data_IF_206461004001
#
_entry.id   IF_206461004001
#
_cell.length_a   1.000
_cell.length_b   1.000
_cell.length_c   1.000
_cell.angle_alpha   90.00
_cell.angle_beta   90.00
_cell.angle_gamma   90.00
#
_symmetry.space_group_name_H-M   'P 1'
#
loop_
_entity.id
_entity.type
_entity.pdbx_description
1 polymer ?
#
# COMPACT_ATOMS: atom_id res chain seq x y z
N UNK A 1 39.01 30.13 -34.91
CA UNK A 1 37.60 29.70 -34.34
C UNK A 1 37.78 28.64 -32.99
N UNK A 2 37.56 29.75 -32.00
CA UNK A 2 37.76 28.80 -30.59
C UNK A 2 36.62 27.83 -29.86
N UNK A 3 37.02 26.65 -30.27
CA UNK A 3 36.03 25.62 -29.65
C UNK A 3 35.39 26.02 -28.03
N UNK A 4 34.29 26.47 -28.06
CA UNK A 4 33.42 26.20 -26.89
C UNK A 4 33.00 25.20 -26.82
N UNK A 5 33.93 24.61 -25.23
CA UNK A 5 33.40 22.84 -24.64
C UNK A 5 32.12 23.14 -23.69
N UNK A 6 30.90 23.06 -24.17
CA UNK A 6 29.57 22.89 -23.80
C UNK A 6 30.25 21.88 -22.69
N UNK A 7 30.14 21.83 -21.55
CA UNK A 7 30.45 21.25 -19.91
C UNK A 7 28.72 20.59 -19.89
N UNK A 8 27.98 19.86 -20.26
CA UNK A 8 26.88 19.50 -20.03
C UNK A 8 26.73 18.63 -18.44
N UNK A 9 26.53 19.65 -17.54
CA UNK A 9 26.37 18.88 -16.44
C UNK A 9 24.96 18.20 -16.50
N UNK A 10 25.13 16.59 -16.39
CA UNK A 10 24.19 15.59 -16.15
C UNK A 10 23.57 15.73 -14.51
N UNK A 11 22.72 16.60 -14.34
CA UNK A 11 22.22 16.54 -12.85
C UNK A 11 21.14 14.92 -12.67
N UNK A 12 22.25 14.44 -12.43
CA UNK A 12 21.15 13.26 -12.08
C UNK A 12 20.61 13.41 -10.64
N UNK A 13 19.17 13.51 -11.18
CA UNK A 13 18.21 13.75 -9.83
C UNK A 13 18.45 12.56 -9.28
N UNK A 14 19.30 12.53 -7.87
CA UNK A 14 19.22 11.28 -6.91
C UNK A 14 17.54 11.60 -6.32
N UNK A 15 16.87 10.56 -6.96
CA UNK A 15 15.51 10.74 -6.26
C UNK A 15 15.70 10.23 -4.46
N UNK A 16 15.47 11.34 -3.83
CA UNK A 16 15.49 10.96 -2.38
C UNK A 16 14.14 10.75 -1.85
N UNK A 17 13.94 9.64 -1.67
CA UNK A 17 12.67 9.01 -0.89
C UNK A 17 13.39 9.78 0.59
N UNK A 18 12.02 10.90 1.02
CA UNK A 18 11.89 11.39 1.73
C UNK A 18 11.59 10.56 3.07
N UNK A 19 12.39 10.57 4.05
CA UNK A 19 11.91 9.38 5.75
C UNK A 19 11.05 10.39 6.62
N UNK A 20 10.06 10.04 6.71
CA UNK A 20 9.48 10.53 7.41
C UNK A 20 9.66 9.99 8.96
N UNK A 21 8.53 10.70 9.81
CA UNK A 21 8.81 10.25 11.46
C UNK A 21 7.00 10.16 12.19
N UNK A 22 7.67 9.74 12.98
CA UNK A 22 5.57 9.54 14.08
C UNK A 22 6.18 8.96 14.86
N UNK A 23 6.14 10.35 16.19
CA UNK A 23 6.11 10.01 17.48
C UNK A 23 5.10 8.93 17.74
N UNK A 24 5.37 8.33 19.01
CA UNK A 24 3.89 6.98 19.85
C UNK A 24 4.34 7.70 21.27
N UNK A 25 3.79 8.17 22.24
CA UNK A 25 3.96 8.58 23.14
C UNK A 25 4.31 7.46 24.83
N UNK A 26 4.41 7.32 25.43
CA UNK A 26 3.41 6.45 26.64
C UNK A 26 3.75 7.10 28.07
N UNK A 27 3.02 6.70 29.26
CA UNK A 27 2.60 6.47 30.17
C UNK A 27 4.20 6.19 31.13
N UNK A 28 3.93 6.83 32.47
CA UNK A 28 5.64 6.52 33.03
C UNK A 28 5.54 4.54 33.57
N UNK A 29 6.43 4.29 33.54
CA UNK A 29 6.30 2.46 33.47
C UNK A 29 5.77 1.75 32.62
N UNK A 30 4.96 2.33 31.56
CA UNK A 30 3.91 1.67 30.90
C UNK A 30 4.88 1.40 29.44
N UNK A 31 4.66 -0.28 28.67
CA UNK A 31 4.90 -0.41 27.54
C UNK A 31 3.63 -0.36 26.24
N UNK A 32 2.21 0.22 26.81
CA UNK A 32 1.81 0.29 25.70
C UNK A 32 1.37 1.98 25.74
N UNK A 33 0.98 2.56 24.44
CA UNK A 33 1.05 3.62 24.34
C UNK A 33 -0.21 4.22 25.11
N UNK A 34 0.16 5.79 25.02
CA UNK A 34 -1.19 6.28 26.11
C UNK A 34 -2.20 7.05 25.39
N UNK A 35 -3.75 6.84 25.40
CA UNK A 35 -4.63 7.41 25.16
C UNK A 35 -4.43 8.18 23.68
N UNK A 36 -3.96 9.76 24.00
CA UNK A 36 -3.80 10.68 23.25
C UNK A 36 -3.10 9.72 21.69
N UNK A 37 -1.79 9.21 21.98
CA UNK A 37 -1.04 8.70 21.20
C UNK A 37 -1.65 7.76 20.35
N UNK A 38 -2.80 6.97 20.84
CA UNK A 38 -3.20 5.69 20.39
C UNK A 38 -4.24 6.13 19.47
N UNK A 39 -4.55 7.50 19.61
CA UNK A 39 -5.65 8.38 18.94
C UNK A 39 -5.33 9.02 17.73
N UNK A 40 -4.06 9.54 17.59
CA UNK A 40 -2.97 10.12 16.74
C UNK A 40 -2.76 9.08 16.04
N UNK A 41 -2.16 7.91 16.92
CA UNK A 41 -1.77 6.62 15.80
C UNK A 41 -2.60 5.79 14.58
N UNK A 42 -4.18 5.87 15.63
CA UNK A 42 -5.35 5.61 14.30
C UNK A 42 -5.51 6.60 13.65
N UNK A 43 -5.46 8.05 13.73
CA UNK A 43 -5.72 8.93 12.61
C UNK A 43 -4.68 8.76 11.44
N UNK A 44 -3.29 9.11 11.71
CA UNK A 44 -2.02 8.96 11.16
C UNK A 44 -2.07 8.07 10.00
N UNK A 45 -2.39 6.39 10.66
CA UNK A 45 -2.83 5.14 10.17
C UNK A 45 -3.82 5.21 8.77
N UNK A 46 -4.26 6.26 8.91
CA UNK A 46 -5.62 6.39 7.79
C UNK A 46 -5.68 7.91 7.22
N UNK A 47 -4.41 8.59 7.40
CA UNK A 47 -4.58 9.59 7.04
C UNK A 47 -3.35 9.71 5.33
N UNK A 48 -2.48 9.10 6.20
CA UNK A 48 -0.92 8.62 5.40
C UNK A 48 -0.92 7.64 4.63
N UNK A 49 -0.53 8.04 3.37
CA UNK A 49 -0.34 6.53 2.57
C UNK A 49 1.13 6.10 2.60
N UNK A 50 1.51 5.48 4.01
CA UNK A 50 2.39 4.69 4.37
C UNK A 50 2.68 3.45 3.61
N UNK A 51 3.71 3.40 2.90
CA UNK A 51 4.44 3.08 1.61
C UNK A 51 5.43 1.81 2.70
N UNK A 52 6.00 1.57 3.88
CA UNK A 52 6.43 1.00 4.53
C UNK A 52 7.49 1.37 5.71
N UNK A 53 7.16 0.71 6.91
CA UNK A 53 8.01 1.14 7.98
C UNK A 53 9.23 0.55 8.00
N UNK A 54 10.60 1.18 8.15
CA UNK A 54 11.58 0.32 7.99
C UNK A 54 12.43 0.51 8.97
N UNK A 55 12.20 1.75 10.49
CA UNK A 55 12.81 1.33 11.02
C UNK A 55 11.92 1.87 12.92
N UNK A 56 12.30 1.53 13.83
CA UNK A 56 11.89 2.05 14.84
C UNK A 56 12.82 2.04 16.09
N UNK A 57 12.60 3.40 17.01
CA UNK A 57 13.96 3.79 17.61
C UNK A 57 12.58 4.01 19.19
N UNK A 58 13.38 3.25 20.39
CA UNK A 58 12.72 2.87 21.63
C UNK A 58 13.34 4.23 22.33
N UNK A 59 12.76 4.84 23.50
CA UNK A 59 13.26 6.00 24.07
C UNK A 59 12.63 5.58 25.54
N UNK A 60 13.42 5.84 26.79
CA UNK A 60 12.59 6.06 27.79
C UNK A 60 13.23 7.11 28.47
N UNK A 61 13.06 7.36 30.02
CA UNK A 61 13.43 8.04 30.55
C UNK A 61 14.75 7.45 31.72
N UNK A 62 15.18 8.63 32.47
CA UNK A 62 16.31 8.45 32.99
C UNK A 62 16.08 7.21 34.62
N UNK A 63 14.72 7.30 35.36
CA UNK A 63 14.07 6.73 36.34
C UNK A 63 15.11 5.52 36.72
N UNK A 64 15.23 4.79 36.36
CA UNK A 64 15.94 3.29 36.36
C UNK A 64 17.56 2.48 35.96
N UNK A 65 17.94 2.18 36.22
CA UNK A 65 19.35 1.23 35.59
C UNK A 65 19.01 1.08 33.72
N UNK A 66 20.62 1.62 33.18
CA UNK A 66 20.38 1.44 32.23
C UNK A 66 19.58 -0.27 31.43
N UNK A 67 19.91 -1.31 31.89
CA UNK A 67 19.22 -2.50 31.25
C UNK A 67 17.56 -2.82 30.97
N UNK A 68 17.62 -2.17 32.75
CA UNK A 68 15.23 -1.83 32.78
C UNK A 68 15.39 -1.10 31.86
N UNK A 69 15.74 0.35 31.40
CA UNK A 69 15.53 1.11 30.49
C UNK A 69 15.04 1.05 29.25
N UNK A 70 16.69 0.10 28.76
CA UNK A 70 16.90 -0.55 27.74
C UNK A 70 15.63 -1.83 27.31
N UNK A 71 15.55 -2.77 27.85
CA UNK A 71 14.31 -3.66 27.46
C UNK A 71 12.71 -3.24 28.13
N UNK A 72 12.30 -1.68 28.87
CA UNK A 72 11.41 -1.19 28.56
C UNK A 72 11.52 -0.91 26.92
N UNK A 73 12.38 -0.40 26.36
CA UNK A 73 12.39 0.27 24.43
C UNK A 73 11.93 -0.45 24.40
N UNK A 74 12.35 -1.88 24.18
CA UNK A 74 12.02 -2.92 23.43
C UNK A 74 10.95 -3.28 23.53
N UNK A 75 10.44 -3.42 24.91
CA UNK A 75 8.80 -4.01 25.08
C UNK A 75 7.59 -2.80 24.57
N UNK A 76 8.08 -1.23 24.52
CA UNK A 76 7.38 -0.43 23.32
C UNK A 76 7.74 -0.59 22.04
N UNK A 77 8.62 -1.10 21.51
CA UNK A 77 9.00 -1.05 20.00
C UNK A 77 8.23 -2.23 19.94
N UNK A 78 8.17 -3.27 20.62
CA UNK A 78 6.97 -4.95 20.11
C UNK A 78 5.33 -4.18 20.25
N UNK A 79 5.26 -3.51 21.16
CA UNK A 79 3.62 -3.49 21.23
C UNK A 79 3.17 -2.21 19.66
N UNK A 80 4.35 -1.39 19.77
CA UNK A 80 4.20 -0.70 18.52
C UNK A 80 3.82 -1.45 17.10
N UNK A 81 4.92 -2.34 16.88
CA UNK A 81 4.82 -3.60 15.85
C UNK A 81 3.44 -4.46 15.97
N UNK A 82 3.03 -4.91 16.84
CA UNK A 82 1.43 -5.48 17.34
C UNK A 82 0.78 -4.54 16.59
N UNK A 83 0.31 -3.32 17.02
CA UNK A 83 -0.32 -2.24 16.66
C UNK A 83 -0.30 -1.76 14.98
N UNK A 84 1.11 -1.72 14.26
CA UNK A 84 1.12 -1.90 12.80
C UNK A 84 0.43 -3.27 11.83
N UNK A 85 1.03 -4.15 12.84
CA UNK A 85 0.34 -5.39 12.02
C UNK A 85 -0.99 -5.61 12.08
N UNK A 86 -1.75 -5.73 13.37
CA UNK A 86 -3.15 -5.53 13.09
C UNK A 86 -3.66 -4.27 12.23
N UNK A 87 -3.09 -3.33 11.99
CA UNK A 87 -3.90 -2.04 10.97
C UNK A 87 -3.34 -2.80 9.65
N UNK A 88 -2.81 -3.74 9.42
CA UNK A 88 -2.35 -4.07 7.96
C UNK A 88 -1.19 -2.98 6.93
N UNK A 89 -0.61 -2.32 7.94
CA UNK A 89 0.85 -1.64 7.45
C UNK A 89 1.86 -2.71 7.17
N UNK A 90 2.35 -2.50 6.08
CA UNK A 90 3.43 -2.95 5.84
C UNK A 90 5.00 -2.99 6.70
N UNK A 91 5.45 -3.70 6.69
CA UNK A 91 6.69 -3.71 7.61
C UNK A 91 8.07 -4.06 6.77
N UNK A 92 9.26 -3.62 6.89
CA UNK A 92 10.16 -3.46 6.26
C UNK A 92 10.65 -5.32 6.55
N UNK A 93 10.99 -6.46 5.81
CA UNK A 93 11.63 -7.43 6.35
C UNK A 93 12.61 -7.46 6.93
N UNK A 94 14.02 -6.06 6.86
CA UNK A 94 14.93 -5.80 7.18
C UNK A 94 14.58 -4.60 8.07
N UNK A 95 12.95 -4.69 8.62
CA UNK A 95 13.02 -3.90 9.72
C UNK A 95 14.13 -3.53 11.05
N UNK A 96 14.37 -2.50 11.23
CA UNK A 96 15.77 -2.28 12.02
C UNK A 96 14.77 -1.75 13.33
N UNK A 97 15.37 -2.05 14.46
CA UNK A 97 14.36 -2.10 15.72
C UNK A 97 15.87 -1.63 16.82
N UNK A 98 16.02 -0.38 17.03
CA UNK A 98 16.94 0.40 18.01
C UNK A 98 16.25 0.69 19.53
N UNK A 99 16.53 0.03 20.70
CA UNK A 99 16.09 0.38 22.03
C UNK A 99 17.46 1.04 22.29
N UNK A 100 17.13 2.58 22.28
CA UNK A 100 18.02 3.80 22.99
C UNK A 100 18.18 3.25 24.63
N UNK A 101 16.73 3.30 25.09
CA UNK A 101 16.30 3.23 26.62
C UNK A 101 16.62 4.61 27.01
N UNK A 102 17.71 5.04 27.92
CA UNK A 102 18.11 6.20 28.36
C UNK A 102 19.48 7.02 27.62
N UNK A 103 19.85 6.05 26.68
CA UNK A 103 21.13 6.73 25.89
C UNK A 103 21.25 7.66 24.85
N UNK A 104 20.45 8.92 25.12
CA UNK A 104 20.30 9.61 24.32
C UNK A 104 20.25 11.66 24.31
N UNK A 105 19.85 11.84 23.62
CA UNK A 105 19.43 13.47 24.39
C UNK A 105 18.21 13.72 24.44
N UNK A 106 17.99 14.58 25.62
CA UNK A 106 16.92 14.20 26.68
C UNK A 106 16.50 16.07 26.68
N UNK A 107 14.88 15.83 26.22
CA UNK A 107 13.96 17.15 26.50
C UNK A 107 13.94 17.14 28.06
N UNK A 108 14.08 18.29 28.14
CA UNK A 108 13.64 19.05 29.51
C UNK A 108 12.26 18.23 30.42
N UNK A 109 11.37 18.44 29.34
CA UNK A 109 10.15 17.68 29.49
C UNK A 109 10.22 16.23 29.50
N UNK A 110 10.17 15.19 30.77
CA UNK A 110 10.26 13.98 30.97
C UNK A 110 9.43 13.45 29.91
N UNK A 111 8.56 13.94 30.00
CA UNK A 111 6.88 12.74 28.88
C UNK A 111 7.28 13.04 27.83
N UNK A 112 8.08 13.89 26.89
CA UNK A 112 8.58 13.78 25.37
C UNK A 112 9.61 12.63 25.36
N UNK A 113 10.37 12.01 26.35
CA UNK A 113 11.52 11.42 26.40
C UNK A 113 10.72 9.64 26.55
N UNK A 114 9.48 9.62 26.69
CA UNK A 114 8.95 8.26 26.58
C UNK A 114 8.22 7.66 25.27
N UNK A 115 9.12 7.85 24.47
CA UNK A 115 8.36 7.63 23.24
C UNK A 115 8.86 6.55 22.71
N UNK A 116 8.30 5.88 21.00
CA UNK A 116 8.83 5.14 20.03
C UNK A 116 8.80 6.11 18.59
N UNK A 117 10.25 6.60 18.02
CA UNK A 117 9.85 6.83 16.79
C UNK A 117 9.44 6.21 15.77
N UNK A 118 8.68 6.07 15.08
CA UNK A 118 8.43 5.33 13.86
C UNK A 118 9.02 5.88 11.95
N UNK A 119 9.61 5.60 12.07
CA UNK A 119 10.30 5.99 10.60
C UNK A 119 9.68 5.17 9.74
N UNK A 120 9.15 5.89 9.10
CA UNK A 120 8.32 5.35 7.38
C UNK A 120 8.78 5.75 6.51
N UNK A 121 8.34 5.61 4.94
CA UNK A 121 8.82 5.92 3.88
C UNK A 121 6.92 6.17 3.74
N UNK A 122 6.73 7.24 3.30
CA UNK A 122 5.46 7.50 2.46
C UNK A 122 5.35 6.87 1.07
N UNK A 123 4.60 6.57 0.30
CA UNK A 123 4.19 6.48 -0.69
C UNK A 123 4.39 7.84 -1.25
N UNK A 124 5.63 8.43 -1.88
CA UNK A 124 5.68 9.51 -2.22
C UNK A 124 5.00 9.13 -3.49
N UNK A 125 3.90 10.40 -3.99
CA UNK A 125 3.15 10.51 -4.92
C UNK A 125 4.84 10.52 -5.84
N UNK A 126 4.89 9.67 -6.20
CA UNK A 126 5.90 9.51 -7.93
C UNK A 126 4.38 9.64 -8.60
N UNK A 127 4.17 10.63 -9.02
CA UNK A 127 3.29 11.02 -10.42
C UNK A 127 4.37 11.27 -11.53
N UNK A 128 5.33 10.33 -11.99
CA UNK A 128 5.31 9.60 -12.99
C UNK A 128 4.32 8.47 -13.32
N UNK A 129 2.96 9.27 -13.09
CA UNK A 129 1.78 8.34 -14.00
C UNK A 129 1.86 7.00 -14.39
N UNK A 130 1.76 6.25 -13.50
CA UNK A 130 2.06 4.64 -13.41
C UNK A 130 1.81 4.29 -15.12
N UNK A 131 2.29 3.32 -16.07
CA UNK A 131 1.61 3.12 -17.24
C UNK A 131 0.18 2.66 -16.94
N UNK A 132 0.07 1.91 -16.37
CA UNK A 132 -1.50 2.16 -15.49
C UNK A 132 -2.40 3.34 -15.93
N UNK A 133 -2.07 4.76 -15.22
CA UNK A 133 -2.44 5.81 -15.57
C UNK A 133 -2.26 6.23 -16.73
N UNK A 134 -1.06 6.23 -17.48
CA UNK A 134 -1.29 7.38 -19.07
C UNK A 134 -1.87 5.94 -19.76
N UNK A 135 -2.11 4.90 -19.32
CA UNK A 135 -3.32 3.92 -20.43
C UNK A 135 -4.66 4.65 -20.39
N UNK A 136 -4.95 4.60 -18.62
CA UNK A 136 -6.30 4.87 -18.37
C UNK A 136 -6.86 6.24 -18.68
N UNK A 137 -5.97 7.36 -18.51
CA UNK A 137 -5.89 8.90 -19.13
C UNK A 137 -6.35 8.85 -20.92
N UNK A 138 -5.42 7.67 -21.46
CA UNK A 138 -5.72 8.05 -22.93
C UNK A 138 -6.75 7.09 -23.60
N UNK A 139 -7.05 6.88 -22.64
CA UNK A 139 -8.00 5.38 -23.38
C UNK A 139 -9.38 6.36 -23.62
N UNK A 140 -10.12 5.45 -24.61
CA UNK A 140 -11.60 5.70 -25.14
C UNK A 140 -12.78 4.69 -24.41
N UNK A 141 -14.09 5.68 -24.20
CA UNK A 141 -15.40 4.86 -23.72
C UNK A 141 -15.06 3.84 -24.72
N UNK A 142 -15.23 2.60 -24.29
CA UNK A 142 -15.72 1.30 -23.90
C UNK A 142 -14.02 0.29 -24.29
N UNK A 143 -13.11 1.31 -24.17
CA UNK A 143 -11.71 0.73 -24.13
C UNK A 143 -11.67 -0.38 -22.82
N UNK A 144 -11.01 -1.53 -22.52
CA UNK A 144 -10.80 -2.35 -21.88
C UNK A 144 -8.90 -2.45 -21.29
N UNK A 145 -8.91 -2.20 -20.40
CA UNK A 145 -7.49 -2.01 -19.78
C UNK A 145 -7.25 -3.01 -18.84
N UNK A 146 -6.62 -4.15 -18.76
CA UNK A 146 -5.74 -5.03 -17.87
C UNK A 146 -5.02 -4.26 -16.61
N UNK A 147 -5.91 -5.05 -15.42
CA UNK A 147 -5.23 -4.26 -14.36
C UNK A 147 -4.04 -5.15 -13.74
N UNK A 148 -2.67 -5.08 -14.33
CA UNK A 148 -1.33 -5.65 -13.68
C UNK A 148 -1.04 -6.00 -12.56
N UNK A 149 -0.63 -7.58 -12.54
CA UNK A 149 -0.09 -7.61 -11.07
C UNK A 149 -1.16 -7.94 -9.91
N UNK A 150 -2.71 -8.42 -10.13
CA UNK A 150 -3.61 -8.73 -9.40
C UNK A 150 -3.92 -9.81 -9.40
N UNK A 151 -3.62 -9.91 -8.25
CA UNK A 151 -3.58 -11.90 -7.69
C UNK A 151 -4.15 -12.24 -6.96
N UNK A 152 -4.78 -13.63 -6.64
CA UNK A 152 -5.36 -13.80 -5.78
C UNK A 152 -5.19 -15.09 -5.04
N UNK A 153 -5.40 -15.51 -3.91
CA UNK A 153 -5.31 -16.68 -3.46
C UNK A 153 -6.22 -17.33 -4.16
N UNK A 154 -5.45 -18.92 -3.70
CA UNK A 154 -6.46 -20.38 -4.98
C UNK A 154 -7.97 -20.25 -4.47
N UNK A 155 -8.74 -20.27 -5.49
CA UNK A 155 -10.62 -20.11 -5.27
C UNK A 155 -11.00 -18.98 -4.76
N UNK A 156 -10.25 -18.03 -4.10
CA UNK A 156 -10.39 -17.09 -3.49
C UNK A 156 -11.03 -15.63 -4.31
N UNK A 157 -11.32 -14.97 -3.58
CA UNK A 157 -11.53 -13.33 -4.39
C UNK A 157 -10.68 -12.44 -3.34
N UNK A 158 -9.75 -13.18 -2.02
CA UNK A 158 -9.13 -12.44 -1.80
C UNK A 158 -7.52 -11.98 -2.28
N UNK A 159 -7.33 -10.83 -2.41
CA UNK A 159 -6.24 -10.40 -2.91
C UNK A 159 -5.04 -10.73 -2.13
N UNK A 160 -3.32 -10.76 -2.52
CA UNK A 160 -2.64 -10.86 -2.20
C UNK A 160 -1.82 -9.94 -2.22
N UNK A 161 -0.89 -9.38 -0.52
CA UNK A 161 -0.65 -8.20 -0.24
C UNK A 161 0.46 -8.00 -2.13
N UNK A 162 0.70 -8.27 -2.71
CA UNK A 162 1.51 -7.60 -4.04
C UNK A 162 0.29 -6.70 -4.89
N UNK A 163 -0.43 -7.40 -4.71
CA UNK A 163 -1.55 -6.59 -6.06
C UNK A 163 -2.22 -5.41 -5.25
N UNK A 164 -2.12 -4.58 -3.89
CA UNK A 164 -2.25 -3.73 -3.46
C UNK A 164 -1.73 -2.41 -4.20
N UNK A 165 -0.60 -2.47 -4.77
CA UNK A 165 -0.01 -1.70 -5.72
C UNK A 165 -0.94 -1.22 -6.59
N UNK A 166 -1.24 -2.33 -7.66
CA UNK A 166 -2.02 -1.47 -9.08
C UNK A 166 -3.60 -1.26 -8.39
N UNK A 167 -4.24 -2.06 -7.00
CA UNK A 167 -5.24 -1.40 -6.36
C UNK A 167 -5.33 0.01 -6.19
N UNK A 168 -4.15 0.55 -5.67
CA UNK A 168 -3.75 1.77 -5.38
C UNK A 168 -3.72 2.92 -6.15
N UNK A 169 -2.94 2.32 -7.23
CA UNK A 169 -3.08 2.94 -8.48
C UNK A 169 -3.98 3.56 -9.05
N UNK A 170 -4.99 2.32 -9.33
CA UNK A 170 -6.48 2.49 -9.63
C UNK A 170 -7.39 3.25 -8.92
N UNK A 171 -7.38 3.22 -7.41
CA UNK A 171 -7.58 4.46 -6.68
C UNK A 171 -7.12 5.70 -7.06
N UNK A 172 -5.87 6.23 -7.09
CA UNK A 172 -5.23 7.32 -7.64
C UNK A 172 -5.56 7.55 -8.69
N UNK A 173 -5.85 7.36 -9.65
CA UNK A 173 -6.56 7.37 -11.40
C UNK A 173 -7.95 7.97 -11.16
N UNK A 174 -8.37 6.87 -10.18
CA UNK A 174 -9.83 7.44 -10.04
C UNK A 174 -10.38 8.56 -9.08
N UNK A 175 -9.21 8.94 -8.21
CA UNK A 175 -9.48 9.93 -7.36
C UNK A 175 -9.56 11.56 -8.40
N UNK A 176 -7.95 11.23 -9.21
CA UNK A 176 -7.73 12.20 -10.00
C UNK A 176 -8.80 12.40 -11.45
N UNK A 177 -9.37 11.98 -11.60
CA UNK A 177 -10.51 12.14 -12.58
C UNK A 177 -12.09 11.62 -12.38
N UNK A 178 -12.30 12.80 -11.35
CA UNK A 178 -14.01 12.45 -10.88
C UNK A 178 -15.26 12.09 -11.53
N UNK A 179 -14.99 12.49 -13.26
CA UNK A 179 -15.60 12.00 -14.28
C UNK A 179 -15.60 10.49 -14.84
N UNK A 180 -14.43 10.31 -14.24
CA UNK A 180 -14.00 8.86 -15.10
C UNK A 180 -15.30 7.70 -14.33
N UNK A 181 -16.23 6.95 -14.84
CA UNK A 181 -16.76 5.55 -14.69
C UNK A 181 -16.32 4.69 -15.40
N UNK A 182 -16.19 3.41 -14.76
CA UNK A 182 -15.45 2.24 -15.06
C UNK A 182 -16.54 1.12 -14.73
N UNK A 183 -16.08 0.14 -15.14
CA UNK A 183 -16.89 -1.63 -15.48
C UNK A 183 -15.39 -2.13 -14.84
N UNK A 184 -15.84 -2.88 -13.83
CA UNK A 184 -14.53 -3.78 -13.25
C UNK A 184 -14.97 -5.31 -13.89
N UNK A 185 -14.05 -5.93 -14.55
CA UNK A 185 -14.06 -7.29 -15.20
C UNK A 185 -13.64 -8.11 -14.55
N UNK A 186 -13.66 -9.08 -13.68
CA UNK A 186 -13.22 -11.02 -13.48
C UNK A 186 -12.90 -11.60 -14.21
N UNK A 187 -11.87 -12.53 -14.60
CA UNK A 187 -11.65 -13.39 -15.93
C UNK A 187 -11.29 -14.96 -14.91
N UNK A 188 -11.29 -15.91 -15.30
CA UNK A 188 -11.20 -17.17 -15.18
C UNK A 188 -10.44 -17.71 -16.62
N UNK A 189 -9.46 -18.51 -16.06
CA UNK A 189 -9.10 -19.45 -16.84
C UNK A 189 -9.61 -21.10 -16.66
N UNK A 190 -9.21 -21.41 -17.89
CA UNK A 190 -9.63 -23.20 -17.70
C UNK A 190 -10.88 -23.62 -17.89
N UNK A 191 -10.58 -25.22 -18.71
CA UNK A 191 -12.08 -26.01 -19.07
C UNK A 191 -12.64 -26.34 -17.78
N UNK A 192 -13.33 -25.31 -17.36
CA UNK A 192 -14.61 -25.50 -16.47
C UNK A 192 -15.57 -25.19 -16.76
N UNK A 193 -16.32 -25.50 -17.14
CA UNK A 193 -17.88 -25.27 -17.99
C UNK A 193 -18.92 -24.49 -16.97
N UNK A 194 -18.50 -23.34 -16.71
CA UNK A 194 -19.05 -22.41 -15.96
C UNK A 194 -18.21 -21.56 -15.01
N UNK A 195 -18.73 -20.52 -14.36
CA UNK A 195 -18.16 -19.97 -13.32
C UNK A 195 -18.62 -19.95 -12.23
N UNK A 196 -18.77 -21.68 -12.00
CA UNK A 196 -19.67 -22.35 -10.82
C UNK A 196 -20.00 -21.81 -9.24
N UNK A 197 -19.24 -20.89 -9.06
CA UNK A 197 -18.32 -20.61 -8.07
C UNK A 197 -18.37 -19.10 -7.83
N UNK A 198 -19.06 -18.43 -8.71
CA UNK A 198 -18.87 -16.87 -9.28
C UNK A 198 -17.46 -16.31 -8.65
N UNK A 199 -16.79 -16.91 -8.80
CA UNK A 199 -15.35 -16.55 -8.83
C UNK A 199 -15.07 -15.03 -9.66
N UNK A 200 -15.30 -15.34 -10.95
CA UNK A 200 -15.10 -14.03 -11.48
C UNK A 200 -15.73 -12.82 -10.86
N UNK A 201 -16.57 -13.42 -11.43
CA UNK A 201 -17.69 -11.84 -10.19
C UNK A 201 -17.15 -11.47 -9.08
N UNK A 202 -16.51 -12.81 -8.06
CA UNK A 202 -16.21 -12.06 -6.69
C UNK A 202 -14.39 -11.29 -6.52
N UNK A 203 -14.40 -11.98 -7.57
CA UNK A 203 -13.00 -11.50 -7.70
C UNK A 203 -13.01 -9.48 -8.18
N UNK A 204 -13.85 -9.43 -9.19
CA UNK A 204 -14.36 -8.37 -9.64
C UNK A 204 -15.06 -6.89 -8.37
N UNK A 205 -15.45 -7.92 -7.68
CA UNK A 205 -16.50 -7.61 -6.45
C UNK A 205 -15.31 -7.13 -5.54
N UNK A 206 -14.36 -7.77 -5.37
CA UNK A 206 -12.90 -7.09 -4.29
C UNK A 206 -12.56 -5.96 -4.46
N UNK A 207 -12.52 -5.83 -5.93
CA UNK A 207 -12.05 -4.81 -6.39
C UNK A 207 -12.74 -3.41 -6.02
N UNK A 208 -13.85 -3.50 -6.26
CA UNK A 208 -15.32 -2.61 -6.22
C UNK A 208 -15.14 -2.62 -4.89
N UNK A 209 -15.01 -2.91 -3.85
CA UNK A 209 -14.91 -2.77 -2.52
C UNK A 209 -14.07 -2.43 -1.92
N UNK A 210 -12.94 -2.54 -2.35
CA UNK A 210 -11.56 -1.53 -2.17
C UNK A 210 -12.04 -0.37 -2.34
N UNK A 211 -12.54 -0.07 -3.41
CA UNK A 211 -12.27 1.56 -4.13
C UNK A 211 -13.23 2.00 -3.37
N UNK A 212 -14.64 1.30 -2.92
CA UNK A 212 -15.81 1.59 -1.86
C UNK A 212 -15.25 2.14 -0.66
N UNK A 213 -14.59 1.39 -0.31
CA UNK A 213 -13.73 1.60 1.50
C UNK A 213 -12.63 3.09 1.38
N UNK A 214 -11.99 2.97 0.33
CA UNK A 214 -11.39 4.42 -0.33
C UNK A 214 -11.82 5.41 -0.58
N UNK A 215 -13.55 5.57 -0.20
CA UNK A 215 -14.35 6.62 -0.86
C UNK A 215 -14.50 6.67 -2.21
N UNK A 216 -14.95 6.03 -3.12
CA UNK A 216 -14.76 6.15 -4.51
C UNK A 216 -16.22 6.14 -4.69
N UNK A 217 -17.38 7.40 -5.26
CA UNK A 217 -18.36 7.14 -5.45
C UNK A 217 -19.11 5.46 -6.14
N UNK A 218 -19.93 4.99 -5.49
CA UNK A 218 -20.05 3.56 -5.98
C UNK A 218 -21.24 3.82 -7.57
N UNK A 219 -21.54 5.07 -7.96
CA UNK A 219 -22.05 5.40 -8.93
C UNK A 219 -21.27 5.49 -10.05
N UNK A 220 -19.80 5.84 -9.71
CA UNK A 220 -19.12 5.56 -10.91
C UNK A 220 -18.34 3.97 -11.22
N UNK A 221 -18.73 3.30 -10.68
CA UNK A 221 -18.32 2.03 -10.77
C UNK A 221 -19.33 1.25 -10.93
N UNK A 222 -19.05 -0.15 -11.99
CA UNK A 222 -20.01 -1.36 -11.82
C UNK A 222 -18.85 -2.42 -11.52
N UNK A 223 -19.76 -3.67 -11.43
CA UNK A 223 -18.83 -5.07 -11.58
C UNK A 223 -19.16 -6.02 -12.07
N UNK A 224 -18.55 -6.87 -12.99
CA UNK A 224 -19.36 -7.85 -13.67
C UNK A 224 -18.28 -9.21 -13.85
N UNK A 225 -19.05 -10.41 -13.57
CA UNK A 225 -17.97 -11.75 -13.46
C UNK A 225 -18.26 -12.46 -15.36
N UNK A 226 -16.94 -12.68 -16.44
CA UNK A 226 -17.06 -13.28 -17.62
C UNK A 226 -16.77 -14.68 -16.99
N UNK A 227 -16.41 -14.97 -16.70
CA UNK A 227 -16.13 -16.69 -16.38
C UNK A 227 -15.28 -16.96 -17.30
N UNK A 228 -15.10 -17.66 -17.74
CA UNK A 228 -14.06 -18.16 -19.40
C UNK A 228 -14.76 -17.29 -20.44
N UNK A 229 -15.80 -17.02 -20.64
CA UNK A 229 -16.43 -16.18 -22.09
C UNK A 229 -15.64 -15.24 -22.80
N UNK A 230 -14.86 -14.49 -22.45
CA UNK A 230 -13.96 -13.89 -22.86
C UNK A 230 -12.31 -14.04 -22.38
N UNK A 231 -11.83 -15.15 -23.48
CA UNK A 231 -10.28 -15.58 -22.95
C UNK A 231 -9.61 -14.78 -24.29
N UNK A 232 -8.63 -14.77 -23.12
CA UNK A 232 -7.54 -13.43 -23.99
C UNK A 232 -6.53 -14.77 -24.96
N UNK A 233 -6.50 -16.00 -24.02
CA UNK A 233 -6.10 -17.05 -24.52
C UNK A 233 -7.33 -18.29 -25.06
N UNK A 234 -6.86 -19.02 -26.03
CA UNK A 234 -7.96 -20.24 -26.53
C UNK A 234 -7.51 -20.94 -25.28
N UNK A 235 -9.00 -21.83 -24.83
CA UNK A 235 -9.20 -22.45 -23.99
C UNK A 235 -9.05 -24.09 -24.79
N UNK A 236 -8.85 -24.73 -24.61
CA UNK A 236 -7.75 -24.96 -23.48
C UNK A 236 -6.16 -24.45 -23.57
N UNK A 237 -5.58 -23.80 -22.41
CA UNK A 237 -4.63 -23.05 -22.46
C UNK A 237 -3.51 -23.93 -22.91
N UNK A 238 -2.17 -23.26 -23.27
CA UNK A 238 -1.12 -24.29 -23.84
C UNK A 238 0.20 -24.78 -22.72
N UNK A 239 -0.01 -23.73 -21.65
CA UNK A 239 0.63 -23.42 -20.83
C UNK A 239 0.16 -23.03 -19.56
N UNK A 240 1.09 -22.74 -18.46
CA UNK A 240 0.92 -21.96 -17.15
C UNK A 240 0.47 -20.34 -17.22
N UNK A 241 1.58 -19.77 -18.14
CA UNK A 241 1.65 -18.28 -18.70
C UNK A 241 0.11 -18.01 -19.61
N UNK A 242 -0.30 -18.91 -20.19
CA UNK A 242 -1.66 -18.45 -20.67
C UNK A 242 -2.78 -18.42 -20.10
N UNK A 243 -2.54 -19.40 -18.96
CA UNK A 243 -3.69 -19.50 -17.71
C UNK A 243 -4.11 -18.48 -17.18
N UNK A 244 -2.77 -18.10 -16.36
CA UNK A 244 -2.62 -16.79 -16.09
C UNK A 244 -2.99 -15.35 -16.19
N UNK A 245 -2.80 -15.51 -17.70
CA UNK A 245 -3.28 -14.17 -18.81
C UNK A 245 -4.51 -13.94 -18.39
N UNK A 246 -5.36 -15.58 -18.70
CA UNK A 246 -6.83 -15.45 -18.81
C UNK A 246 -7.19 -15.50 -17.35
N UNK A 247 -6.82 -15.88 -16.38
CA UNK A 247 -6.93 -15.31 -14.76
C UNK A 247 -6.33 -13.71 -14.55
N UNK A 248 -7.24 -13.16 -15.00
CA UNK A 248 -6.75 -11.45 -14.69
C UNK A 248 -8.79 -10.75 -14.21
N UNK A 249 -8.00 -9.47 -14.12
CA UNK A 249 -9.03 -8.22 -13.86
C UNK A 249 -8.40 -7.15 -14.94
N UNK A 250 -9.67 -6.08 -15.63
CA UNK A 250 -9.61 -5.72 -16.47
C UNK A 250 -10.71 -4.20 -15.72
N UNK A 251 -10.62 -3.56 -16.36
CA UNK A 251 -11.57 -2.59 -16.15
C UNK A 251 -12.02 -2.04 -17.90
N UNK A 252 -13.26 -1.86 -18.61
CA UNK A 252 -13.59 -0.90 -19.28
C UNK A 252 -14.18 0.71 -19.03
N UNK A 253 -13.59 1.62 -19.55
CA UNK A 253 -13.93 2.85 -19.77
C UNK A 253 -15.30 3.07 -20.29
N UNK A 254 -16.05 3.54 -18.94
CA UNK A 254 -17.48 3.99 -19.42
C UNK A 254 -17.85 5.15 -20.00
N UNK A 255 -17.23 6.52 -19.04
CA UNK A 255 -17.30 7.48 -19.09
C UNK A 255 -16.04 8.60 -18.84
N UNK A 256 -15.52 9.30 -19.76
CA UNK A 256 -14.12 9.95 -19.05
C UNK A 256 -14.42 11.35 -19.32
#
# INVERSE_FOLDING_TARGET
MKLIKILILFFFANYCLAQKQFEVYFDFNKDFPNENSILEFNEWKTSVKISEVFKLEGYCDSVDTKNYNKKLAERRIESIIKLLKSSAVLLNKDLKKIAFGKDFERSPNQDENRKVIIYYNEVQAENPKSELYEKIKNAKVGENIKLPNIYFYNNSARTVPKSKTTMYDLLCVMEENPKLKIEIQGHICCQIDTDINDISTARAKAIYNFLIRNKIDRNRMTYKGYGTTKPVHKIPEKNETEADENRRVEIMIVEN
#
